data_IF_804806006734
#
_entry.id   IF_804806006734
#
_cell.length_a   1.000
_cell.length_b   1.000
_cell.length_c   1.000
_cell.angle_alpha   90.00
_cell.angle_beta   90.00
_cell.angle_gamma   90.00
#
_symmetry.space_group_name_H-M   'P 1'
#
loop_
_entity.id
_entity.type
_entity.pdbx_description
1 polymer ?
#
# COMPACT_ATOMS: atom_id res chain seq x y z
N UNK A 1 -0.93 -0.22 -23.03
CA UNK A 1 -1.90 -0.84 -22.52
C UNK A 1 -1.87 -1.76 -21.85
N UNK A 2 -1.55 -2.91 -22.54
CA UNK A 2 -1.27 -4.66 -22.23
C UNK A 2 -0.53 -4.98 -20.93
N UNK A 3 0.76 -4.11 -20.46
CA UNK A 3 1.17 -4.67 -19.35
C UNK A 3 1.17 -4.06 -18.17
N UNK A 4 0.22 -2.97 -18.11
CA UNK A 4 -0.66 -2.41 -16.89
C UNK A 4 -1.54 -3.41 -16.26
N UNK A 5 -2.79 -3.78 -17.42
CA UNK A 5 -3.29 -4.49 -17.11
C UNK A 5 -2.95 -6.14 -16.39
N UNK A 6 -1.67 -6.75 -17.12
CA UNK A 6 -0.97 -7.59 -16.47
C UNK A 6 -0.25 -7.95 -15.17
N UNK A 7 0.44 -6.35 -14.56
CA UNK A 7 0.76 -5.91 -13.31
C UNK A 7 -0.55 -5.87 -12.26
N UNK A 8 -1.82 -5.45 -12.56
CA UNK A 8 -2.97 -5.80 -12.41
C UNK A 8 -3.43 -6.48 -11.70
N UNK A 9 -3.49 -8.14 -12.70
CA UNK A 9 -3.71 -9.18 -12.53
C UNK A 9 -2.92 -10.30 -11.41
N UNK A 10 -1.74 -9.91 -11.89
CA UNK A 10 -0.59 -10.42 -10.73
C UNK A 10 -0.73 -9.61 -9.48
N UNK A 11 -0.88 -8.42 -9.31
CA UNK A 11 -1.16 -8.40 -8.01
C UNK A 11 -2.18 -8.83 -7.44
N UNK A 12 -3.24 -9.29 -8.19
CA UNK A 12 -4.71 -9.44 -7.36
C UNK A 12 -5.21 -11.28 -7.37
N UNK A 13 -4.25 -11.83 -8.69
CA UNK A 13 -4.18 -13.61 -8.64
C UNK A 13 -3.28 -14.26 -8.22
N UNK A 14 -2.18 -13.35 -7.88
CA UNK A 14 -0.67 -14.59 -7.14
C UNK A 14 -0.71 -13.68 -6.17
N UNK A 15 -1.59 -13.94 -4.25
CA UNK A 15 -1.24 -13.78 -3.11
C UNK A 15 -0.45 -15.35 -3.24
N UNK A 16 0.97 -15.13 -2.59
CA UNK A 16 1.37 -15.79 -2.04
C UNK A 16 0.94 -16.64 -0.72
N UNK A 17 0.25 -17.49 -0.39
CA UNK A 17 -0.72 -17.65 0.40
C UNK A 17 -0.48 -17.41 2.10
N UNK A 18 -0.18 -16.77 2.01
CA UNK A 18 0.65 -16.13 3.28
C UNK A 18 -0.20 -14.66 4.02
N UNK A 19 0.01 -14.14 2.74
CA UNK A 19 -0.31 -12.33 2.52
C UNK A 19 -1.62 -12.22 2.73
N UNK A 20 -2.35 -13.05 2.18
CA UNK A 20 -4.05 -12.55 1.76
C UNK A 20 -4.87 -13.22 3.30
N UNK A 21 -4.08 -13.07 4.25
CA UNK A 21 -4.70 -14.10 5.55
C UNK A 21 -5.01 -12.33 6.49
N UNK A 22 -4.37 -11.26 5.93
CA UNK A 22 -4.62 -10.40 6.18
C UNK A 22 -5.95 -9.46 5.46
N UNK A 23 -6.52 -9.85 5.14
CA UNK A 23 -8.19 -9.42 4.59
C UNK A 23 -9.05 -10.29 4.71
N UNK A 24 -9.22 -11.80 5.40
CA UNK A 24 -10.50 -11.84 6.22
C UNK A 24 -9.88 -10.90 7.23
N UNK A 25 -10.90 -10.31 7.48
CA UNK A 25 -12.18 -9.70 8.52
C UNK A 25 -12.88 -11.11 8.74
N UNK A 26 -12.01 -11.94 9.48
CA UNK A 26 -12.87 -12.76 10.53
C UNK A 26 -13.51 -11.89 11.39
N UNK A 27 -14.77 -12.17 10.87
CA UNK A 27 -16.44 -11.74 11.34
C UNK A 27 -16.63 -12.11 12.89
N UNK A 28 -15.24 -11.82 13.94
CA UNK A 28 -14.97 -11.44 14.76
C UNK A 28 -13.86 -10.48 15.84
N UNK A 29 -14.45 -9.70 15.22
CA UNK A 29 -14.09 -8.64 16.61
C UNK A 29 -15.35 -7.64 16.43
N UNK A 30 -15.72 -7.66 17.77
CA UNK A 30 -17.32 -7.09 18.03
C UNK A 30 -17.00 -5.98 18.81
N UNK A 31 -16.88 -4.59 18.35
CA UNK A 31 -17.32 -3.13 18.88
C UNK A 31 -16.76 -2.03 17.52
N UNK A 32 -17.13 -2.49 16.29
CA UNK A 32 -17.18 -1.27 15.57
C UNK A 32 -18.64 -1.23 14.72
N UNK A 33 -19.78 -1.03 15.62
CA UNK A 33 -21.15 -0.69 15.57
C UNK A 33 -21.32 0.74 14.88
N UNK A 34 -20.57 1.32 14.91
CA UNK A 34 -20.85 2.67 14.23
C UNK A 34 -19.81 3.58 13.55
N UNK A 35 -19.18 2.34 12.44
CA UNK A 35 -18.56 2.57 10.90
C UNK A 35 -18.78 1.66 10.20
N UNK A 36 -18.68 2.19 8.91
CA UNK A 36 -19.40 2.05 7.68
C UNK A 36 -18.78 0.91 7.15
N UNK A 37 -19.30 -0.55 6.20
CA UNK A 37 -18.46 -1.56 5.31
C UNK A 37 -17.50 -0.32 4.83
N UNK A 38 -18.05 0.58 4.33
CA UNK A 38 -16.79 1.04 3.13
C UNK A 38 -15.59 1.54 3.83
N UNK A 39 -15.99 2.46 4.97
CA UNK A 39 -15.18 3.24 5.76
C UNK A 39 -13.96 1.90 6.11
N UNK A 40 -14.64 1.11 6.78
CA UNK A 40 -13.66 0.17 6.92
C UNK A 40 -12.89 -0.56 6.20
N UNK A 41 -12.96 -1.38 5.57
CA UNK A 41 -12.35 -1.80 4.26
C UNK A 41 -11.81 -0.45 3.72
N UNK A 42 -11.58 0.76 3.36
CA UNK A 42 -10.96 1.70 3.27
C UNK A 42 -9.63 1.88 4.72
N UNK A 43 -10.34 1.75 5.65
CA UNK A 43 -9.20 2.01 6.53
C UNK A 43 -8.25 0.68 6.53
N UNK A 44 -8.86 -0.55 6.80
CA UNK A 44 -7.78 -1.34 6.91
C UNK A 44 -6.70 -1.61 5.92
N UNK A 45 -7.26 -1.66 4.49
CA UNK A 45 -6.64 -1.76 2.90
C UNK A 45 -5.35 -0.35 3.33
N UNK A 46 -5.94 0.83 3.73
CA UNK A 46 -4.66 1.84 3.79
C UNK A 46 -3.87 1.57 4.96
N UNK A 47 -3.72 0.82 6.20
CA UNK A 47 -3.37 0.05 7.40
C UNK A 47 -2.43 -1.00 6.80
N UNK A 48 -3.03 -1.59 5.46
CA UNK A 48 -2.13 -2.60 4.84
C UNK A 48 -1.07 -2.05 3.85
N UNK A 49 -1.48 -0.90 2.95
CA UNK A 49 -0.76 -0.17 2.13
C UNK A 49 0.54 0.52 3.30
N UNK A 50 0.41 0.76 4.75
CA UNK A 50 1.30 1.43 5.44
C UNK A 50 2.28 0.16 5.47
N UNK A 51 1.96 -0.61 6.03
CA UNK A 51 2.49 -1.81 5.92
C UNK A 51 3.62 -1.59 5.20
N UNK A 52 2.87 -2.30 3.69
CA UNK A 52 3.32 -2.64 2.28
C UNK A 52 4.66 -1.46 2.25
N UNK A 53 4.54 -0.50 2.39
CA UNK A 53 5.09 1.00 2.38
C UNK A 53 6.30 1.29 3.05
N UNK A 54 6.38 1.03 4.73
CA UNK A 54 7.09 1.00 5.47
C UNK A 54 7.90 -0.47 5.68
N UNK A 55 7.58 -1.32 5.58
CA UNK A 55 8.26 -2.83 5.98
C UNK A 55 9.48 -2.78 5.10
N UNK A 56 10.36 -2.88 5.04
CA UNK A 56 11.96 -2.86 5.07
C UNK A 56 11.89 -3.91 3.30
N UNK A 57 11.35 -5.30 3.63
CA UNK A 57 11.17 -5.98 2.67
C UNK A 57 10.59 -5.57 1.84
N UNK A 58 9.56 -5.14 1.69
CA UNK A 58 8.57 -4.95 0.73
C UNK A 58 9.36 -3.65 -0.32
N UNK A 59 10.33 -2.63 0.45
CA UNK A 59 10.95 -1.27 0.05
C UNK A 59 12.54 -1.90 -0.91
N UNK A 60 12.86 -3.38 -0.11
CA UNK A 60 13.60 -4.38 -1.58
C UNK A 60 13.12 -4.49 -2.45
N UNK A 61 11.86 -5.22 -2.46
CA UNK A 61 10.95 -5.57 -3.80
C UNK A 61 11.02 -4.78 -4.76
N UNK A 62 10.32 -3.80 -4.27
CA UNK A 62 10.00 -2.43 -5.16
C UNK A 62 11.08 -1.38 -5.73
N UNK A 63 12.47 -1.84 -5.05
CA UNK A 63 13.38 -1.18 -5.76
C UNK A 63 14.23 -2.16 -6.38
N UNK A 64 14.23 -3.59 -5.90
CA UNK A 64 14.41 -5.13 -6.89
C UNK A 64 14.13 -4.77 -8.29
N UNK A 65 12.47 -4.57 -7.98
CA UNK A 65 11.07 -4.50 -9.04
C UNK A 65 11.54 -3.55 -10.24
N UNK A 66 12.27 -2.11 -10.26
CA UNK A 66 12.25 -0.97 -10.96
C UNK A 66 13.68 -1.26 -11.31
N UNK A 67 15.00 -1.90 -10.05
CA UNK A 67 16.08 -1.84 -11.38
C UNK A 67 15.73 -3.12 -12.44
N UNK A 68 14.98 -3.66 -12.14
CA UNK A 68 14.53 -4.90 -13.07
C UNK A 68 14.03 -4.16 -14.47
N UNK A 69 12.98 -3.40 -13.93
CA UNK A 69 12.42 -2.75 -15.43
C UNK A 69 13.76 -2.13 -16.28
N UNK A 70 14.40 -0.91 -15.26
CA UNK A 70 16.09 -0.54 -16.53
C UNK A 70 16.79 -1.87 -17.06
N UNK A 71 16.45 -2.82 -16.77
CA UNK A 71 17.36 -3.93 -17.77
C UNK A 71 16.97 -4.10 -18.86
N UNK A 72 15.14 -4.00 -19.08
CA UNK A 72 14.59 -4.09 -20.10
C UNK A 72 15.01 -2.94 -21.07
N UNK A 73 15.82 -2.00 -20.66
CA UNK A 73 15.97 -0.89 -22.00
C UNK A 73 17.44 -0.99 -22.73
N UNK A 74 17.27 -1.15 -23.93
CA UNK A 74 18.56 -1.83 -24.77
C UNK A 74 19.38 -0.40 -25.11
N UNK A 75 19.11 1.05 -24.55
CA UNK A 75 20.03 1.86 -24.53
C UNK A 75 20.98 2.05 -23.38
N UNK A 76 21.95 1.81 -23.54
CA UNK A 76 23.41 1.75 -22.26
C UNK A 76 23.11 3.60 -21.53
N UNK A 77 22.83 4.65 -22.47
CA UNK A 77 22.60 5.89 -21.51
C UNK A 77 21.25 5.96 -21.02
N UNK A 78 20.30 5.16 -21.16
CA UNK A 78 19.20 5.29 -20.93
C UNK A 78 18.96 4.63 -19.77
N UNK A 79 19.42 3.26 -19.81
CA UNK A 79 19.75 2.36 -18.76
C UNK A 79 20.64 2.95 -17.61
N UNK A 80 21.68 3.32 -17.42
CA UNK A 80 22.37 4.53 -16.83
C UNK A 80 21.04 5.61 -16.22
N UNK A 81 20.46 6.60 -16.89
CA UNK A 81 19.56 7.13 -16.55
C UNK A 81 18.43 6.26 -15.27
N UNK A 82 18.12 5.46 -15.74
CA UNK A 82 17.00 4.89 -14.93
C UNK A 82 17.54 4.59 -14.04
N UNK A 83 19.25 3.53 -14.09
CA UNK A 83 19.21 3.23 -12.65
C UNK A 83 19.54 4.42 -12.03
N UNK A 84 20.30 5.51 -12.00
CA UNK A 84 20.49 6.89 -11.00
C UNK A 84 19.45 7.49 -10.73
N UNK A 85 18.16 7.33 -11.00
CA UNK A 85 16.72 7.56 -11.39
C UNK A 85 16.05 6.97 -9.59
N UNK A 86 16.20 5.62 -10.08
CA UNK A 86 15.36 4.17 -9.39
C UNK A 86 16.23 4.38 -8.17
N UNK A 87 17.87 4.18 -8.37
CA UNK A 87 18.69 4.49 -7.00
C UNK A 87 18.38 6.26 -5.68
N UNK A 88 18.13 6.90 -6.46
CA UNK A 88 18.28 8.12 -5.59
C UNK A 88 17.06 9.15 -5.59
N UNK A 89 15.80 8.04 -6.18
CA UNK A 89 14.42 9.17 -6.24
C UNK A 89 13.80 8.00 -5.82
N UNK A 90 13.69 6.60 -5.98
CA UNK A 90 12.46 5.65 -5.90
C UNK A 90 12.36 5.21 -3.70
N UNK A 91 13.53 5.65 -3.26
CA UNK A 91 13.48 5.42 -1.93
C UNK A 91 12.44 6.70 -0.96
N UNK A 92 13.01 8.04 -1.82
CA UNK A 92 12.22 8.93 -1.27
C UNK A 92 10.89 9.25 -1.74
N UNK A 93 10.51 8.36 -3.14
CA UNK A 93 8.91 8.20 -3.21
C UNK A 93 8.66 7.49 -2.42
N UNK A 94 8.68 6.39 -1.96
CA UNK A 94 8.31 5.45 -0.74
C UNK A 94 8.41 5.85 0.60
N UNK A 95 9.36 6.52 0.96
CA UNK A 95 9.35 7.43 2.11
C UNK A 95 8.03 8.05 1.58
N UNK A 96 7.87 9.24 1.11
CA UNK A 96 6.84 10.79 1.02
C UNK A 96 5.48 9.37 0.80
N UNK A 97 5.49 8.56 0.03
CA UNK A 97 4.16 7.86 -0.13
C UNK A 97 4.18 7.21 1.60
N UNK A 98 4.85 6.78 1.87
CA UNK A 98 4.65 6.04 2.81
C UNK A 98 3.80 7.01 4.38
N UNK A 99 4.64 8.32 4.47
CA UNK A 99 4.03 9.19 5.28
C UNK A 99 2.97 10.02 5.09
N UNK A 100 2.66 9.88 3.67
CA UNK A 100 1.16 10.40 2.80
C UNK A 100 0.10 9.53 3.75
N UNK A 101 0.37 7.80 3.12
CA UNK A 101 -0.84 6.79 3.58
C UNK A 101 -1.23 6.95 5.33
N UNK A 102 -2.32 7.43 5.43
CA UNK A 102 -2.85 7.83 6.65
C UNK A 102 -4.19 7.67 6.36
N UNK A 103 -4.90 7.28 7.65
CA UNK A 103 -6.45 6.93 7.63
C UNK A 103 -7.28 8.22 7.14
N UNK A 104 -6.89 9.46 7.33
CA UNK A 104 -7.79 10.60 6.60
C UNK A 104 -7.71 10.45 5.28
N UNK A 105 -7.36 9.72 4.15
CA UNK A 105 -7.15 10.04 3.01
C UNK A 105 -8.96 8.83 2.86
N UNK A 106 -9.30 8.03 3.79
CA UNK A 106 -10.17 7.39 3.45
C UNK A 106 -11.46 8.90 3.99
N UNK A 107 -11.23 9.60 4.48
CA UNK A 107 -12.36 10.98 4.55
C UNK A 107 -12.28 11.52 3.14
N UNK A 108 -10.80 11.64 2.62
CA UNK A 108 -10.33 12.59 1.21
C UNK A 108 -11.48 11.25 0.17
N UNK A 109 -11.76 10.25 0.03
CA UNK A 109 -12.13 9.44 -0.96
C UNK A 109 -13.65 9.40 -0.21
N UNK A 110 -14.17 10.18 0.37
CA UNK A 110 -15.87 10.44 0.66
C UNK A 110 -16.14 8.80 1.21
N UNK A 111 -15.47 7.97 1.54
CA UNK A 111 -15.39 6.70 2.10
C UNK A 111 -15.94 6.59 3.67
N UNK A 112 -15.32 7.52 4.38
CA UNK A 112 -15.11 7.82 5.78
C UNK A 112 -15.81 8.91 6.45
N UNK A 113 -16.62 9.25 7.07
CA UNK A 113 -16.69 10.58 7.67
C UNK A 113 -15.41 10.53 8.99
N UNK A 114 -15.37 12.22 9.07
CA UNK A 114 -14.49 12.44 9.76
C UNK A 114 -14.65 11.56 11.28
N UNK A 115 -15.32 11.92 11.58
CA UNK A 115 -15.98 10.91 13.18
C UNK A 115 -15.79 9.62 13.53
N UNK A 116 -15.76 8.62 11.86
CA UNK A 116 -15.64 7.57 12.06
C UNK A 116 -13.98 7.12 11.99
N UNK A 117 -13.25 8.29 11.44
CA UNK A 117 -11.79 8.12 11.40
C UNK A 117 -11.04 8.59 12.91
N UNK A 118 -11.82 9.84 13.67
CA UNK A 118 -11.43 9.31 14.97
C UNK A 118 -11.81 8.35 15.74
N UNK A 119 -12.82 7.75 15.56
CA UNK A 119 -12.83 6.52 16.49
C UNK A 119 -12.48 5.20 16.11
N UNK A 120 -11.69 5.05 15.25
CA UNK A 120 -10.69 3.75 14.42
C UNK A 120 -9.22 4.37 15.09
N UNK A 121 -8.81 5.49 14.75
CA UNK A 121 -7.36 6.16 15.56
C UNK A 121 -7.43 6.05 17.14
N UNK A 122 -8.45 6.02 17.96
CA UNK A 122 -8.55 6.26 19.26
C UNK A 122 -9.07 4.81 19.47
N UNK A 123 -9.68 3.68 18.95
CA UNK A 123 -9.42 2.20 19.46
C UNK A 123 -8.32 1.59 18.48
N UNK A 124 -7.74 2.29 17.81
CA UNK A 124 -6.47 1.14 17.69
C UNK A 124 -4.77 1.86 18.33
N UNK A 125 -4.83 3.36 19.12
CA UNK A 125 -3.83 3.50 20.69
C UNK A 125 -4.88 2.90 21.42
N UNK A 126 -5.69 2.29 21.77
CA UNK A 126 -5.75 1.66 23.06
C UNK A 126 -5.64 0.17 23.12
N UNK A 127 -5.72 -0.79 21.57
CA UNK A 127 -4.57 -2.02 21.79
C UNK A 127 -3.62 -1.83 21.76
N UNK A 128 -2.67 -1.12 22.40
CA UNK A 128 -1.30 -1.29 23.32
C UNK A 128 -1.95 -1.28 24.96
#
# INVERSE_FOLDING_TARGET
>A
MMLITVLFIFCIFYPTSDAFKVSTVEENDYEMQNVTLECRLCLSGLSLAHYFMDDMYWRDIYMMGAKKLCTFISSEQIKNICNKYTSKYLPKILDEVGSLIGPGICTDFDACKSTEVKLFTIQENNKI
#
